data_IF_814892313155
#
_entry.id   IF_814892313155
#
_cell.length_a   1.000
_cell.length_b   1.000
_cell.length_c   1.000
_cell.angle_alpha   90.00
_cell.angle_beta   90.00
_cell.angle_gamma   90.00
#
_symmetry.space_group_name_H-M   'P 1'
#
loop_
_entity.id
_entity.type
_entity.pdbx_description
1 polymer ?
2 non-polymer ?
3 water ?
#
# COMPACT_ATOMS: atom_id res chain seq x y z
N UNK A 14 -21.22 -15.68 -4.19
CA UNK A 14 -22.43 -15.00 -3.61
C UNK A 14 -22.63 -13.61 -4.20
N UNK A 15 -23.55 -13.49 -5.15
CA UNK A 15 -23.76 -12.24 -5.89
C UNK A 15 -23.90 -11.05 -4.94
N UNK A 16 -23.28 -9.94 -5.31
CA UNK A 16 -23.33 -8.75 -4.49
C UNK A 16 -22.39 -8.78 -3.31
N UNK A 17 -21.43 -9.68 -3.29
CA UNK A 17 -20.50 -9.78 -2.17
C UNK A 17 -19.59 -8.52 -2.16
N UNK A 18 -19.16 -8.10 -0.99
CA UNK A 18 -18.30 -6.93 -0.89
C UNK A 18 -16.91 -7.30 -1.37
N UNK A 19 -16.34 -6.43 -2.18
CA UNK A 19 -15.07 -6.66 -2.83
C UNK A 19 -13.98 -5.79 -2.21
N UNK A 20 -12.89 -6.44 -1.84
CA UNK A 20 -11.71 -5.86 -1.22
C UNK A 20 -10.64 -5.54 -2.23
N UNK A 21 -9.85 -4.50 -1.93
CA UNK A 21 -8.67 -4.17 -2.66
C UNK A 21 -7.45 -4.61 -1.82
N UNK A 22 -6.70 -5.56 -2.37
CA UNK A 22 -5.62 -6.22 -1.65
C UNK A 22 -4.29 -6.06 -2.39
N UNK A 23 -3.22 -6.02 -1.61
CA UNK A 23 -1.87 -6.06 -2.17
C UNK A 23 -1.69 -7.41 -2.90
N UNK A 24 -1.49 -7.37 -4.21
CA UNK A 24 -1.27 -8.59 -4.98
C UNK A 24 0.18 -9.07 -4.84
N UNK A 25 1.09 -8.12 -4.95
CA UNK A 25 2.49 -8.39 -4.93
C UNK A 25 3.32 -7.14 -4.97
N UNK A 26 4.58 -7.27 -4.64
CA UNK A 26 5.47 -6.12 -4.70
C UNK A 26 6.92 -6.51 -4.86
N UNK A 27 7.66 -5.57 -5.45
CA UNK A 27 9.11 -5.58 -5.47
C UNK A 27 9.55 -4.66 -4.32
N UNK A 28 10.15 -5.26 -3.31
CA UNK A 28 10.51 -4.57 -2.08
C UNK A 28 11.97 -4.08 -2.10
N UNK A 29 12.11 -2.76 -2.15
CA UNK A 29 13.41 -2.08 -2.08
C UNK A 29 14.32 -2.45 -3.23
N UNK A 30 13.79 -2.29 -4.43
CA UNK A 30 14.56 -2.43 -5.64
C UNK A 30 15.15 -1.06 -5.99
N UNK A 31 16.28 -1.03 -6.68
CA UNK A 31 16.96 0.20 -7.02
C UNK A 31 16.66 0.64 -8.47
N UNK A 32 16.38 1.92 -8.65
CA UNK A 32 16.14 2.51 -9.98
C UNK A 32 17.45 2.51 -10.73
N UNK A 33 17.45 1.94 -11.92
CA UNK A 33 18.64 1.84 -12.76
C UNK A 33 18.70 2.84 -13.93
N UNK A 34 17.56 3.43 -14.28
CA UNK A 34 17.47 4.30 -15.46
C UNK A 34 16.26 5.22 -15.26
N UNK A 35 16.38 6.46 -15.72
CA UNK A 35 15.25 7.36 -15.62
C UNK A 35 15.30 8.34 -16.76
N UNK A 36 14.32 8.31 -17.67
CA UNK A 36 14.40 9.11 -18.91
C UNK A 36 13.15 9.90 -19.16
N UNK A 37 13.26 11.23 -19.17
CA UNK A 37 12.13 12.09 -19.53
C UNK A 37 11.74 11.82 -20.97
N UNK A 38 12.76 11.66 -21.82
CA UNK A 38 12.58 11.34 -23.24
C UNK A 38 12.02 9.92 -23.47
N UNK A 39 10.69 9.83 -23.33
CA UNK A 39 9.82 8.87 -24.01
C UNK A 39 10.15 7.36 -24.13
N UNK A 40 9.90 6.64 -23.06
CA UNK A 40 9.15 5.40 -23.11
C UNK A 40 8.01 5.78 -22.13
N UNK A 41 7.45 6.95 -22.43
CA UNK A 41 6.85 7.86 -21.42
C UNK A 41 5.60 7.33 -20.68
N UNK A 42 5.69 7.41 -19.36
CA UNK A 42 4.64 7.00 -18.44
C UNK A 42 5.18 5.93 -17.51
N UNK A 43 5.60 4.85 -18.15
CA UNK A 43 5.73 3.55 -17.58
C UNK A 43 6.93 3.40 -16.66
N UNK A 44 6.95 2.29 -15.96
CA UNK A 44 8.16 1.80 -15.34
C UNK A 44 8.43 0.44 -15.99
N UNK A 45 9.59 0.32 -16.65
CA UNK A 45 10.05 -0.93 -17.25
C UNK A 45 10.84 -1.72 -16.21
N UNK A 46 10.50 -2.99 -16.10
CA UNK A 46 10.95 -3.85 -15.02
C UNK A 46 11.36 -5.22 -15.63
N UNK A 47 12.56 -5.69 -15.28
CA UNK A 47 13.04 -7.03 -15.66
C UNK A 47 11.88 -8.03 -15.50
N UNK A 48 11.59 -8.78 -16.55
CA UNK A 48 10.50 -9.75 -16.53
C UNK A 48 10.61 -10.78 -15.42
N UNK A 49 11.84 -11.14 -15.00
CA UNK A 49 12.03 -12.07 -13.88
C UNK A 49 11.43 -11.50 -12.59
N UNK A 50 11.56 -10.18 -12.42
CA UNK A 50 11.04 -9.50 -11.24
C UNK A 50 9.51 -9.45 -11.30
N UNK A 51 8.98 -9.16 -12.48
CA UNK A 51 7.52 -9.16 -12.66
C UNK A 51 6.97 -10.53 -12.33
N UNK A 52 7.63 -11.58 -12.81
CA UNK A 52 7.18 -12.94 -12.53
C UNK A 52 7.11 -13.19 -11.01
N UNK A 53 8.16 -12.79 -10.30
CA UNK A 53 8.26 -13.06 -8.86
C UNK A 53 7.15 -12.37 -8.07
N UNK A 54 6.81 -11.15 -8.47
CA UNK A 54 5.78 -10.36 -7.79
C UNK A 54 4.37 -10.56 -8.35
N UNK A 55 4.21 -11.40 -9.38
CA UNK A 55 2.92 -11.61 -10.01
C UNK A 55 2.38 -10.40 -10.76
N UNK A 56 3.25 -9.45 -11.12
CA UNK A 56 2.86 -8.25 -11.82
C UNK A 56 2.86 -8.46 -13.35
N UNK A 57 1.83 -7.97 -14.01
CA UNK A 57 1.66 -8.17 -15.44
C UNK A 57 2.08 -6.96 -16.25
N UNK A 58 2.48 -7.20 -17.49
CA UNK A 58 2.65 -6.08 -18.41
C UNK A 58 1.34 -5.33 -18.55
N UNK A 59 1.43 -4.01 -18.48
CA UNK A 59 0.31 -3.09 -18.60
C UNK A 59 -0.55 -3.00 -17.36
N UNK A 60 -0.13 -3.65 -16.30
CA UNK A 60 -0.82 -3.56 -15.01
C UNK A 60 -0.52 -2.25 -14.29
N UNK A 61 -1.53 -1.66 -13.66
CA UNK A 61 -1.33 -0.47 -12.81
C UNK A 61 -0.43 -0.84 -11.63
N UNK A 62 0.53 0.01 -11.37
CA UNK A 62 1.41 -0.15 -10.21
C UNK A 62 1.54 1.15 -9.39
N UNK A 63 1.74 1.00 -8.09
CA UNK A 63 2.05 2.12 -7.20
C UNK A 63 3.54 2.04 -6.89
N UNK A 64 4.22 3.17 -6.94
CA UNK A 64 5.63 3.25 -6.61
C UNK A 64 5.82 4.20 -5.42
N UNK A 65 6.42 3.66 -4.36
CA UNK A 65 6.75 4.43 -3.17
C UNK A 65 8.27 4.56 -3.19
N UNK A 66 8.75 5.79 -3.32
CA UNK A 66 10.19 6.08 -3.33
C UNK A 66 10.63 6.28 -1.89
N UNK A 67 11.36 5.31 -1.37
CA UNK A 67 11.81 5.32 0.01
C UNK A 67 12.88 6.38 0.21
N UNK A 68 13.66 6.65 -0.84
CA UNK A 68 14.75 7.61 -0.75
C UNK A 68 14.24 9.04 -0.60
N UNK A 69 13.26 9.44 -1.39
CA UNK A 69 12.79 10.85 -1.36
C UNK A 69 11.35 11.04 -0.85
N UNK A 70 10.68 9.95 -0.50
CA UNK A 70 9.31 10.01 0.01
C UNK A 70 8.20 10.25 -0.99
N UNK A 71 8.53 10.35 -2.27
CA UNK A 71 7.50 10.56 -3.29
C UNK A 71 6.71 9.27 -3.52
N UNK A 72 5.43 9.42 -3.85
CA UNK A 72 4.56 8.29 -4.11
C UNK A 72 3.81 8.58 -5.40
N UNK A 73 3.82 7.65 -6.35
CA UNK A 73 3.09 7.89 -7.59
C UNK A 73 2.58 6.60 -8.16
N UNK A 74 1.66 6.68 -9.11
CA UNK A 74 1.18 5.49 -9.71
C UNK A 74 1.31 5.57 -11.23
N UNK A 75 1.64 4.42 -11.82
CA UNK A 75 1.81 4.33 -13.25
C UNK A 75 1.41 2.92 -13.70
N UNK A 76 2.07 2.38 -14.72
CA UNK A 76 1.85 1.00 -15.12
C UNK A 76 3.19 0.37 -15.49
N UNK A 77 3.22 -0.96 -15.40
CA UNK A 77 4.43 -1.75 -15.61
C UNK A 77 4.58 -2.14 -17.07
N UNK A 78 5.81 -2.10 -17.56
CA UNK A 78 6.12 -2.80 -18.80
C UNK A 78 7.34 -3.68 -18.55
N UNK A 79 7.46 -4.74 -19.35
CA UNK A 79 8.51 -5.71 -19.16
C UNK A 79 9.81 -5.21 -19.79
N UNK A 80 10.91 -5.32 -19.04
CA UNK A 80 12.26 -5.24 -19.59
C UNK A 80 12.83 -6.64 -19.77
N UNK A 81 13.89 -6.73 -20.56
CA UNK A 81 14.50 -8.02 -20.90
C UNK A 81 14.81 -8.83 -19.65
N UNK A 82 14.43 -10.11 -19.66
CA UNK A 82 14.80 -11.02 -18.56
C UNK A 82 16.30 -10.97 -18.32
N UNK A 83 16.69 -10.83 -17.06
CA UNK A 83 18.07 -10.83 -16.65
C UNK A 83 18.75 -9.48 -16.79
N UNK A 84 18.03 -8.47 -17.30
CA UNK A 84 18.60 -7.12 -17.44
C UNK A 84 18.73 -6.43 -16.07
N UNK A 85 17.90 -6.85 -15.11
CA UNK A 85 17.76 -6.27 -13.77
C UNK A 85 17.38 -4.78 -13.81
N UNK A 86 16.74 -4.37 -14.92
CA UNK A 86 16.35 -2.98 -15.12
C UNK A 86 15.12 -2.61 -14.30
N UNK A 87 15.17 -1.41 -13.71
CA UNK A 87 14.02 -0.66 -13.20
C UNK A 87 14.17 0.75 -13.79
N UNK A 88 13.38 1.05 -14.81
CA UNK A 88 13.51 2.29 -15.55
C UNK A 88 12.25 3.10 -15.38
N UNK A 89 12.36 4.27 -14.79
CA UNK A 89 11.23 5.15 -14.58
C UNK A 89 11.18 6.14 -15.73
N UNK A 90 10.13 6.03 -16.54
CA UNK A 90 10.06 6.68 -17.83
C UNK A 90 9.09 7.89 -17.88
N UNK A 91 9.45 8.91 -18.67
CA UNK A 91 8.57 10.04 -18.91
C UNK A 91 8.33 10.90 -17.67
N UNK A 92 7.07 11.26 -17.45
CA UNK A 92 6.72 12.10 -16.33
C UNK A 92 7.24 11.54 -15.00
N UNK A 93 7.27 10.22 -14.89
CA UNK A 93 7.69 9.55 -13.65
C UNK A 93 9.17 9.80 -13.29
N UNK A 94 9.98 10.16 -14.27
CA UNK A 94 11.38 10.50 -14.00
C UNK A 94 11.53 11.79 -13.16
N UNK A 95 10.46 12.58 -13.03
CA UNK A 95 10.43 13.70 -12.07
C UNK A 95 10.23 13.20 -10.62
N UNK A 96 9.91 11.92 -10.44
CA UNK A 96 9.65 11.37 -9.11
C UNK A 96 10.68 10.37 -8.62
N UNK A 97 11.58 9.96 -9.49
CA UNK A 97 12.61 9.01 -9.10
C UNK A 97 13.83 9.22 -9.97
N UNK A 98 14.99 8.95 -9.37
CA UNK A 98 16.28 9.11 -9.99
C UNK A 98 17.08 7.79 -9.86
N UNK A 99 18.03 7.61 -10.76
CA UNK A 99 18.94 6.47 -10.69
C UNK A 99 19.61 6.41 -9.30
N UNK A 100 19.54 5.23 -8.66
CA UNK A 100 20.07 5.04 -7.31
C UNK A 100 19.02 5.03 -6.23
N UNK A 101 17.86 5.61 -6.50
CA UNK A 101 16.81 5.71 -5.50
C UNK A 101 16.27 4.30 -5.24
N UNK A 102 15.87 4.06 -4.00
CA UNK A 102 15.31 2.80 -3.56
C UNK A 102 13.78 2.95 -3.58
N UNK A 103 13.11 2.03 -4.27
CA UNK A 103 11.65 2.10 -4.41
C UNK A 103 10.99 0.77 -4.05
N UNK A 104 9.70 0.86 -3.74
CA UNK A 104 8.83 -0.30 -3.60
C UNK A 104 7.77 -0.17 -4.68
N UNK A 105 7.60 -1.24 -5.46
CA UNK A 105 6.66 -1.24 -6.59
C UNK A 105 5.60 -2.27 -6.25
N UNK A 106 4.34 -1.86 -6.17
CA UNK A 106 3.25 -2.77 -5.75
C UNK A 106 2.12 -2.75 -6.76
N UNK A 107 1.44 -3.89 -6.89
CA UNK A 107 0.16 -3.96 -7.59
C UNK A 107 -0.90 -4.42 -6.61
N UNK A 108 -2.12 -3.98 -6.88
CA UNK A 108 -3.27 -4.32 -6.09
C UNK A 108 -4.32 -4.96 -6.99
N UNK A 109 -5.01 -5.94 -6.43
CA UNK A 109 -6.11 -6.62 -7.10
C UNK A 109 -7.34 -6.60 -6.23
N UNK A 110 -8.49 -6.88 -6.82
CA UNK A 110 -9.71 -6.99 -6.06
C UNK A 110 -10.22 -8.41 -6.04
N UNK A 111 -10.88 -8.74 -4.94
CA UNK A 111 -11.41 -10.08 -4.73
C UNK A 111 -12.42 -10.02 -3.62
N UNK A 112 -13.32 -10.99 -3.58
CA UNK A 112 -14.30 -11.03 -2.50
C UNK A 112 -13.65 -11.19 -1.14
N UNK A 113 -14.42 -10.84 -0.12
CA UNK A 113 -13.91 -10.83 1.24
C UNK A 113 -13.32 -12.17 1.75
N UNK A 114 -13.97 -13.28 1.47
CA UNK A 114 -13.51 -14.57 2.01
C UNK A 114 -12.16 -14.93 1.41
N UNK A 115 -11.99 -14.66 0.11
CA UNK A 115 -10.70 -14.85 -0.54
C UNK A 115 -9.62 -13.91 0.03
N UNK A 116 -9.99 -12.66 0.24
CA UNK A 116 -9.08 -11.65 0.80
C UNK A 116 -8.57 -12.04 2.20
N UNK A 117 -9.40 -12.71 2.99
CA UNK A 117 -9.04 -13.10 4.33
C UNK A 117 -7.97 -14.20 4.34
N UNK A 118 -7.74 -14.90 3.23
CA UNK A 118 -6.67 -15.89 3.22
C UNK A 118 -5.62 -15.63 2.15
N UNK A 119 -5.64 -14.43 1.57
CA UNK A 119 -4.77 -14.10 0.46
C UNK A 119 -3.32 -13.92 0.95
N UNK A 120 -2.35 -14.43 0.19
CA UNK A 120 -0.92 -14.20 0.49
C UNK A 120 -0.29 -13.44 -0.69
N UNK A 121 0.17 -12.21 -0.51
CA UNK A 121 0.84 -11.46 -1.59
C UNK A 121 2.14 -12.11 -2.06
N UNK A 122 2.47 -11.86 -3.32
CA UNK A 122 3.73 -12.28 -3.90
C UNK A 122 4.78 -11.21 -3.68
N UNK A 123 5.79 -11.49 -2.85
CA UNK A 123 6.78 -10.49 -2.50
C UNK A 123 8.18 -10.93 -2.93
N UNK A 124 8.88 -10.04 -3.61
CA UNK A 124 10.26 -10.25 -3.99
C UNK A 124 11.09 -9.22 -3.24
N UNK A 125 12.15 -9.69 -2.60
CA UNK A 125 13.05 -8.83 -1.85
C UNK A 125 14.37 -8.74 -2.59
N UNK A 126 15.02 -7.59 -2.47
CA UNK A 126 16.22 -7.26 -3.24
C UNK A 126 17.35 -6.78 -2.37
N UNK A 127 18.57 -7.05 -2.85
CA UNK A 127 19.78 -6.54 -2.23
C UNK A 127 20.79 -6.25 -3.36
N UNK A 128 21.83 -5.52 -3.02
CA UNK A 128 22.96 -5.30 -3.91
C UNK A 128 22.57 -4.83 -5.27
N UNK A 129 23.07 -5.54 -6.28
CA UNK A 129 22.87 -5.19 -7.68
C UNK A 129 21.52 -5.69 -8.18
N UNK A 130 20.42 -5.25 -7.55
CA UNK A 130 19.08 -5.75 -7.84
C UNK A 130 19.04 -7.28 -7.92
N UNK A 131 19.68 -7.89 -6.94
CA UNK A 131 19.67 -9.31 -6.80
C UNK A 131 18.44 -9.71 -5.98
N UNK A 132 17.60 -10.57 -6.54
CA UNK A 132 16.38 -11.02 -5.89
C UNK A 132 16.75 -12.08 -4.87
N UNK A 133 16.34 -11.90 -3.62
CA UNK A 133 16.73 -12.83 -2.55
C UNK A 133 15.91 -14.10 -2.61
N UNK B 18 -24.54 -1.15 -11.55
CA UNK B 18 -23.44 -0.19 -11.29
C UNK B 18 -22.83 -0.44 -9.94
N UNK B 19 -21.51 -0.41 -9.91
CA UNK B 19 -20.74 -0.76 -8.72
C UNK B 19 -20.24 0.52 -8.03
N UNK B 20 -20.56 0.63 -6.77
CA UNK B 20 -20.20 1.75 -5.91
C UNK B 20 -18.96 1.46 -5.09
N UNK B 21 -18.21 2.51 -4.78
CA UNK B 21 -17.09 2.40 -3.83
C UNK B 21 -17.56 3.04 -2.55
N UNK B 22 -17.52 2.26 -1.47
CA UNK B 22 -18.11 2.64 -0.17
C UNK B 22 -17.09 2.48 0.95
N UNK B 23 -17.19 3.34 1.96
CA UNK B 23 -16.36 3.19 3.17
C UNK B 23 -16.67 1.86 3.82
N UNK B 24 -15.67 0.99 3.92
CA UNK B 24 -15.84 -0.27 4.66
C UNK B 24 -15.68 -0.05 6.16
N UNK B 25 -14.66 0.71 6.54
CA UNK B 25 -14.39 0.91 7.94
C UNK B 25 -13.35 1.93 8.19
N UNK B 26 -13.32 2.45 9.41
CA UNK B 26 -12.29 3.42 9.74
C UNK B 26 -11.91 3.44 11.20
N UNK B 27 -10.67 3.81 11.43
CA UNK B 27 -10.15 4.11 12.76
C UNK B 27 -10.22 5.62 12.86
N UNK B 28 -11.05 6.08 13.77
CA UNK B 28 -11.39 7.48 13.86
C UNK B 28 -10.50 8.15 14.91
N UNK B 29 -9.54 8.93 14.43
CA UNK B 29 -8.64 9.73 15.23
C UNK B 29 -7.75 8.91 16.19
N UNK B 30 -6.94 8.03 15.59
CA UNK B 30 -5.87 7.36 16.30
C UNK B 30 -4.59 8.17 16.22
N UNK B 31 -3.69 7.92 17.16
CA UNK B 31 -2.38 8.58 17.17
C UNK B 31 -1.29 7.66 16.59
N UNK B 32 -0.42 8.24 15.78
CA UNK B 32 0.77 7.56 15.28
C UNK B 32 1.73 7.32 16.43
N UNK B 33 2.17 6.07 16.56
CA UNK B 33 3.09 5.69 17.62
C UNK B 33 4.43 5.34 17.01
N UNK B 34 5.40 5.12 17.88
CA UNK B 34 6.60 4.40 17.46
C UNK B 34 6.20 2.95 17.13
N UNK B 35 7.06 2.27 16.37
CA UNK B 35 6.90 0.84 16.12
C UNK B 35 7.62 0.08 17.22
N UNK B 36 6.95 -0.93 17.80
CA UNK B 36 7.59 -1.80 18.79
C UNK B 36 8.64 -2.69 18.11
N UNK B 37 8.29 -3.19 16.92
CA UNK B 37 9.19 -4.00 16.09
C UNK B 37 9.47 -3.30 14.77
N UNK B 38 10.47 -3.81 14.04
CA UNK B 38 10.81 -3.29 12.72
C UNK B 38 9.84 -3.85 11.66
N UNK B 39 9.08 -2.97 11.02
CA UNK B 39 8.14 -3.37 9.98
C UNK B 39 8.62 -2.91 8.62
N UNK B 40 8.14 -3.59 7.57
CA UNK B 40 8.58 -3.31 6.20
C UNK B 40 8.15 -1.90 5.80
N UNK B 41 9.03 -1.22 5.08
CA UNK B 41 8.71 0.08 4.51
C UNK B 41 7.49 -0.03 3.57
N UNK B 42 6.76 1.07 3.49
CA UNK B 42 5.58 1.19 2.64
C UNK B 42 4.27 0.75 3.25
N UNK B 43 4.28 0.23 4.47
CA UNK B 43 3.08 -0.31 5.10
C UNK B 43 2.72 0.50 6.33
N UNK B 44 1.54 0.23 6.89
CA UNK B 44 1.17 0.74 8.20
C UNK B 44 0.79 -0.45 9.07
N UNK B 45 1.54 -0.63 10.15
CA UNK B 45 1.29 -1.69 11.13
C UNK B 45 0.28 -1.18 12.16
N UNK B 46 -0.76 -1.96 12.39
CA UNK B 46 -1.89 -1.55 13.20
C UNK B 46 -2.24 -2.68 14.17
N UNK B 47 -2.33 -2.39 15.46
CA UNK B 47 -2.80 -3.34 16.50
C UNK B 47 -3.98 -4.16 15.92
N UNK B 48 -3.88 -5.48 15.98
CA UNK B 48 -4.88 -6.37 15.40
C UNK B 48 -6.27 -6.15 16.01
N UNK B 49 -6.34 -5.75 17.29
CA UNK B 49 -7.62 -5.36 17.91
C UNK B 49 -8.32 -4.24 17.12
N UNK B 50 -7.53 -3.29 16.61
CA UNK B 50 -8.06 -2.14 15.88
C UNK B 50 -8.53 -2.58 14.51
N UNK B 51 -7.73 -3.42 13.84
CA UNK B 51 -8.15 -4.02 12.57
C UNK B 51 -9.45 -4.82 12.70
N UNK B 52 -9.56 -5.59 13.80
CA UNK B 52 -10.77 -6.40 14.03
C UNK B 52 -11.99 -5.50 14.14
N UNK B 53 -11.87 -4.40 14.88
CA UNK B 53 -13.02 -3.50 15.13
C UNK B 53 -13.48 -2.79 13.86
N UNK B 54 -12.52 -2.39 13.03
CA UNK B 54 -12.78 -1.65 11.80
C UNK B 54 -13.03 -2.54 10.57
N UNK B 55 -12.88 -3.86 10.71
CA UNK B 55 -12.97 -4.77 9.58
C UNK B 55 -11.87 -4.70 8.55
N UNK B 56 -10.76 -4.09 8.92
CA UNK B 56 -9.65 -3.91 7.99
C UNK B 56 -8.77 -5.16 8.03
N UNK B 57 -8.39 -5.64 6.86
CA UNK B 57 -7.63 -6.90 6.74
C UNK B 57 -6.14 -6.67 6.58
N UNK B 58 -5.34 -7.61 7.07
CA UNK B 58 -3.93 -7.65 6.65
C UNK B 58 -3.85 -7.64 5.13
N UNK B 59 -2.96 -6.82 4.59
CA UNK B 59 -2.71 -6.67 3.18
C UNK B 59 -3.77 -5.89 2.39
N UNK B 60 -4.71 -5.28 3.08
CA UNK B 60 -5.74 -4.48 2.47
C UNK B 60 -5.22 -3.09 2.23
N UNK B 61 -5.54 -2.55 1.06
CA UNK B 61 -5.30 -1.14 0.79
C UNK B 61 -6.03 -0.25 1.78
N UNK B 62 -5.31 0.75 2.29
CA UNK B 62 -5.88 1.72 3.22
C UNK B 62 -5.46 3.16 2.85
N UNK B 63 -6.32 4.10 3.18
CA UNK B 63 -6.01 5.53 3.08
C UNK B 63 -5.73 6.04 4.47
N UNK B 64 -4.74 6.94 4.57
CA UNK B 64 -4.42 7.59 5.81
C UNK B 64 -4.52 9.09 5.59
N UNK B 65 -5.30 9.74 6.43
CA UNK B 65 -5.53 11.17 6.37
C UNK B 65 -5.04 11.74 7.68
N UNK B 66 -4.04 12.60 7.60
CA UNK B 66 -3.40 13.19 8.75
C UNK B 66 -4.15 14.45 9.19
N UNK B 67 -4.81 14.37 10.34
CA UNK B 67 -5.57 15.49 10.88
C UNK B 67 -4.65 16.59 11.38
N UNK B 68 -3.45 16.21 11.83
CA UNK B 68 -2.50 17.18 12.35
C UNK B 68 -1.93 18.09 11.26
N UNK B 69 -1.52 17.50 10.14
CA UNK B 69 -0.80 18.27 9.13
C UNK B 69 -1.45 18.29 7.74
N UNK B 70 -2.60 17.61 7.59
CA UNK B 70 -3.37 17.64 6.36
C UNK B 70 -2.92 16.66 5.27
N UNK B 71 -1.79 15.98 5.48
CA UNK B 71 -1.25 15.07 4.46
C UNK B 71 -2.17 13.88 4.26
N UNK B 72 -2.26 13.41 3.02
CA UNK B 72 -3.12 12.29 2.68
C UNK B 72 -2.34 11.32 1.80
N UNK B 73 -2.37 10.04 2.16
CA UNK B 73 -1.70 9.06 1.34
C UNK B 73 -2.33 7.69 1.47
N UNK B 74 -1.91 6.77 0.62
CA UNK B 74 -2.45 5.43 0.66
C UNK B 74 -1.31 4.41 0.80
N UNK B 75 -1.61 3.32 1.49
CA UNK B 75 -0.64 2.25 1.70
C UNK B 75 -1.45 0.95 1.90
N UNK B 76 -0.93 0.00 2.66
CA UNK B 76 -1.68 -1.19 3.02
C UNK B 76 -1.45 -1.52 4.48
N UNK B 77 -2.39 -2.27 5.06
CA UNK B 77 -2.35 -2.60 6.48
C UNK B 77 -1.58 -3.88 6.74
N UNK B 78 -0.82 -3.90 7.82
CA UNK B 78 -0.34 -5.17 8.40
C UNK B 78 -0.64 -5.18 9.90
N UNK B 79 -0.75 -6.37 10.46
CA UNK B 79 -1.13 -6.53 11.84
C UNK B 79 0.07 -6.30 12.75
N UNK B 80 -0.14 -5.45 13.73
CA UNK B 80 0.74 -5.37 14.89
C UNK B 80 0.04 -6.20 15.92
N UNK B 81 0.84 -6.65 16.91
CA UNK B 81 0.36 -7.48 17.98
C UNK B 81 -0.88 -6.90 18.63
N UNK B 82 -1.87 -7.86 18.94
CA UNK B 82 -3.02 -7.30 19.78
C UNK B 82 -2.50 -6.64 21.07
N UNK B 83 -3.15 -5.53 21.48
CA UNK B 83 -2.86 -4.84 22.73
C UNK B 83 -1.73 -3.83 22.56
N UNK B 84 -1.06 -3.82 21.36
CA UNK B 84 0.14 -2.99 21.26
C UNK B 84 -0.22 -1.52 21.02
N UNK B 85 -1.50 -1.38 20.60
CA UNK B 85 -2.12 -0.08 20.30
C UNK B 85 -1.34 0.69 19.07
N UNK B 86 -0.66 -0.12 18.27
CA UNK B 86 0.51 0.45 17.50
C UNK B 86 -0.15 1.01 16.29
N UNK B 87 0.24 2.21 15.91
CA UNK B 87 -0.01 2.74 14.61
C UNK B 87 1.34 3.23 14.08
N UNK B 88 2.01 2.40 13.29
CA UNK B 88 3.36 2.66 12.83
C UNK B 88 3.40 2.82 11.33
N UNK B 89 3.68 4.02 10.86
CA UNK B 89 3.81 4.25 9.42
C UNK B 89 5.27 4.04 9.05
N UNK B 90 5.52 3.01 8.26
CA UNK B 90 6.83 2.50 8.03
C UNK B 90 7.41 2.96 6.70
N UNK B 91 8.60 3.56 6.74
CA UNK B 91 9.40 3.78 5.54
C UNK B 91 9.06 5.03 4.76
N UNK B 92 8.82 4.87 3.45
CA UNK B 92 8.40 5.97 2.59
C UNK B 92 7.23 6.73 3.22
N UNK B 93 6.28 5.97 3.77
CA UNK B 93 5.13 6.54 4.46
C UNK B 93 5.49 7.36 5.68
N UNK B 94 6.63 7.09 6.32
CA UNK B 94 7.12 7.93 7.43
C UNK B 94 7.39 9.40 7.06
N UNK B 95 7.56 9.69 5.75
CA UNK B 95 7.62 11.07 5.23
C UNK B 95 6.32 11.88 5.42
N UNK B 96 5.23 11.23 5.87
CA UNK B 96 3.85 11.79 5.90
C UNK B 96 3.14 11.79 7.26
N UNK B 97 3.81 11.28 8.27
CA UNK B 97 3.21 11.12 9.57
C UNK B 97 4.34 11.01 10.57
N UNK B 98 4.22 11.77 11.66
CA UNK B 98 5.18 11.78 12.74
C UNK B 98 4.52 11.21 13.98
N UNK B 99 5.33 10.68 14.89
CA UNK B 99 4.81 10.18 16.15
C UNK B 99 4.03 11.28 16.85
N UNK B 100 2.81 10.95 17.30
CA UNK B 100 1.96 11.89 17.98
C UNK B 100 0.92 12.52 17.09
N UNK B 101 1.06 12.40 15.76
CA UNK B 101 0.09 12.93 14.83
C UNK B 101 -1.21 12.14 14.96
N UNK B 102 -2.31 12.82 14.77
CA UNK B 102 -3.63 12.21 14.80
C UNK B 102 -4.01 11.95 13.37
N UNK B 103 -4.38 10.72 13.08
CA UNK B 103 -4.79 10.32 11.74
C UNK B 103 -6.12 9.57 11.74
N UNK B 104 -6.72 9.50 10.56
CA UNK B 104 -7.84 8.65 10.27
C UNK B 104 -7.34 7.59 9.29
N UNK B 105 -7.66 6.32 9.56
CA UNK B 105 -7.30 5.23 8.68
C UNK B 105 -8.60 4.61 8.15
N UNK B 106 -8.73 4.50 6.84
CA UNK B 106 -9.96 4.05 6.19
C UNK B 106 -9.67 3.01 5.10
N UNK B 107 -10.57 2.05 4.97
CA UNK B 107 -10.59 1.14 3.83
C UNK B 107 -11.95 1.26 3.13
N UNK B 108 -11.92 0.97 1.84
CA UNK B 108 -13.10 1.05 0.99
C UNK B 108 -13.30 -0.28 0.27
N UNK B 109 -14.56 -0.63 0.03
CA UNK B 109 -14.94 -1.83 -0.68
C UNK B 109 -15.91 -1.45 -1.80
N UNK B 110 -16.06 -2.32 -2.77
CA UNK B 110 -17.09 -2.12 -3.79
C UNK B 110 -18.23 -3.13 -3.64
N UNK B 111 -19.38 -2.71 -4.07
CA UNK B 111 -20.57 -3.54 -4.15
C UNK B 111 -21.59 -2.88 -5.05
N UNK B 112 -22.58 -3.63 -5.52
CA UNK B 112 -23.61 -3.04 -6.36
C UNK B 112 -24.39 -1.97 -5.62
N UNK B 113 -24.91 -1.06 -6.42
CA UNK B 113 -25.72 0.05 -5.95
C UNK B 113 -26.84 -0.38 -4.99
N UNK B 114 -27.56 -1.44 -5.33
CA UNK B 114 -28.67 -1.88 -4.50
C UNK B 114 -28.22 -2.17 -3.06
N UNK B 115 -27.07 -2.82 -2.91
CA UNK B 115 -26.56 -3.14 -1.57
C UNK B 115 -25.94 -1.89 -0.91
N UNK B 116 -25.30 -1.05 -1.71
CA UNK B 116 -24.62 0.14 -1.20
C UNK B 116 -25.58 1.10 -0.53
N UNK B 117 -26.83 1.13 -0.98
CA UNK B 117 -27.82 2.02 -0.43
C UNK B 117 -28.09 1.86 1.08
N UNK B 118 -27.84 0.67 1.61
CA UNK B 118 -28.07 0.37 3.04
C UNK B 118 -26.78 0.00 3.77
N UNK B 119 -25.65 0.09 3.09
CA UNK B 119 -24.35 -0.34 3.66
C UNK B 119 -24.01 0.52 4.92
N UNK B 120 -23.47 -0.13 5.96
CA UNK B 120 -23.04 0.53 7.19
C UNK B 120 -21.56 0.22 7.38
N UNK B 121 -20.71 1.23 7.44
CA UNK B 121 -19.28 0.98 7.72
C UNK B 121 -19.02 0.61 9.17
N UNK B 122 -17.85 0.03 9.39
CA UNK B 122 -17.34 -0.31 10.73
C UNK B 122 -16.48 0.80 11.26
N UNK B 123 -16.85 1.40 12.37
CA UNK B 123 -16.05 2.52 12.88
C UNK B 123 -15.58 2.22 14.28
N UNK B 124 -14.28 2.41 14.52
CA UNK B 124 -13.71 2.39 15.86
C UNK B 124 -13.30 3.81 16.32
N UNK B 125 -13.69 4.15 17.53
CA UNK B 125 -13.43 5.47 18.13
C UNK B 125 -12.39 5.29 19.21
N UNK B 126 -11.56 6.30 19.42
CA UNK B 126 -10.46 6.21 20.39
C UNK B 126 -10.46 7.34 21.42
N UNK B 127 -9.84 7.06 22.56
CA UNK B 127 -9.66 8.03 23.64
C UNK B 127 -8.25 7.85 24.18
N UNK B 128 -7.76 8.84 24.92
CA UNK B 128 -6.43 8.76 25.52
C UNK B 128 -5.34 8.35 24.56
N UNK B 129 -4.53 7.38 24.97
CA UNK B 129 -3.42 6.87 24.16
C UNK B 129 -3.88 5.59 23.40
N UNK B 130 -4.62 5.82 22.32
CA UNK B 130 -5.18 4.76 21.47
C UNK B 130 -6.00 3.69 22.21
N UNK B 131 -6.67 4.10 23.31
CA UNK B 131 -7.59 3.22 24.08
C UNK B 131 -8.96 3.26 23.42
N UNK B 132 -9.38 2.07 22.92
CA UNK B 132 -10.56 1.91 22.04
C UNK B 132 -11.82 2.00 22.90
N UNK B 133 -12.77 2.84 22.50
CA UNK B 133 -14.02 2.97 23.24
C UNK B 133 -14.93 1.79 22.94
X LIG C 1 12.65 -2.98 5.27
X LIG C 1 13.39 -3.80 4.29
X LIG C 1 13.57 -2.06 6.02
X LIG C 1 11.70 -2.09 4.53
X LIG C 1 11.96 -3.93 6.18
X LIG D 1 21.80 -3.04 -14.09
X LIG D 1 22.06 -4.48 -14.43
X LIG D 1 21.73 -2.83 -12.61
X LIG D 1 22.92 -2.15 -14.55
X LIG D 1 20.58 -2.58 -14.82
X LIG E 1 -22.97 -0.21 14.06
X LIG E 1 -23.23 -0.43 12.60
X LIG E 1 -21.81 0.73 14.23
X LIG E 1 -24.18 0.44 14.64
X LIG E 1 -22.73 -1.50 14.75
X LIG F 1 -5.99 9.25 -0.30
X LIG F 1 -5.22 10.48 -0.68
X LIG F 1 -5.46 8.75 1.02
X LIG F 1 -7.45 9.55 -0.09
X LIG F 1 -5.84 8.31 -1.45
#
# INVERSE_FOLDING_TARGET
MRGSHHHHHHGLVPRGSMIRTMLQGKLHRVKVTHADLHYEAGSCAIDQDFLDAAGILENEAIDIWNVTNGKRFSTYAIAAERGSRIISVNGAAAHCASVGDIVIIASFVTMPDEEARTWRPNVAYFEGDNEMKRTAKAIPVQVA
MRGSHHHHHHGLVPRGSMIRTMLQGKLHRVKVTHADLHYEAGSCAIDQDFLDAAGILENEAIDIWNVTNGKRFSTYAIAAERGSRIISVNGAAAHCASVGDIVIIASFVTMPDEEARTWRPNVAYFEGDNEMKRTAKAIPVQVA
SO4 S O1 O2 O3 O4
SO4 S O1 O2 O3 O4
SO4 S O1 O2 O3 O4
SO4 S O1 O2 O3 O4
#
